data_IF_445483002715
#
_entry.id   IF_445483002715
#
_cell.length_a   1.000
_cell.length_b   1.000
_cell.length_c   1.000
_cell.angle_alpha   90.00
_cell.angle_beta   90.00
_cell.angle_gamma   90.00
#
_symmetry.space_group_name_H-M   'P 1'
#
loop_
_entity.id
_entity.type
_entity.pdbx_description
1 polymer ?
#
# COMPACT_ATOMS: atom_id res chain seq x y z
N UNK A 1 10.67 -4.20 47.78
CA UNK A 1 10.22 -3.73 46.35
C UNK A 1 8.81 -3.62 46.11
N UNK A 2 8.51 -2.13 46.66
CA UNK A 2 7.36 -1.38 46.43
C UNK A 2 6.29 -1.50 45.52
N UNK A 3 4.57 -1.56 45.94
CA UNK A 3 3.74 -2.47 44.64
C UNK A 3 3.59 -0.81 43.86
N UNK A 4 4.49 0.34 43.87
CA UNK A 4 3.88 1.36 42.95
C UNK A 4 4.91 1.37 41.99
N UNK A 5 5.94 1.01 42.17
CA UNK A 5 6.92 0.72 40.82
C UNK A 5 7.05 -0.16 39.59
N UNK A 6 5.73 -1.54 40.46
CA UNK A 6 5.34 -2.41 39.46
C UNK A 6 4.22 -1.91 38.69
N UNK A 7 3.72 -1.19 39.14
CA UNK A 7 2.46 -0.64 38.66
C UNK A 7 2.66 0.16 36.86
N UNK A 8 3.93 0.97 37.53
CA UNK A 8 4.51 1.77 36.51
C UNK A 8 5.63 1.18 35.38
N UNK A 9 5.97 -0.02 35.91
CA UNK A 9 6.73 -0.61 34.92
C UNK A 9 5.81 -1.47 33.73
N UNK A 10 4.43 -1.97 34.19
CA UNK A 10 3.07 -2.51 33.92
C UNK A 10 2.50 -1.86 32.62
N UNK A 11 2.45 -0.45 33.39
CA UNK A 11 1.80 0.43 32.65
C UNK A 11 3.07 1.00 31.21
N UNK A 12 4.21 1.06 31.46
CA UNK A 12 5.12 1.53 30.29
C UNK A 12 4.99 0.13 29.80
N UNK A 13 5.06 -1.00 30.05
CA UNK A 13 4.88 -2.16 29.21
C UNK A 13 3.85 -2.49 28.20
N UNK A 14 2.44 -2.06 28.84
CA UNK A 14 1.39 -1.72 27.79
C UNK A 14 1.22 -1.04 26.62
N UNK A 15 1.93 0.34 27.43
CA UNK A 15 1.91 1.21 26.07
C UNK A 15 3.07 0.59 25.23
N UNK A 16 4.41 0.11 25.48
CA UNK A 16 5.27 -0.44 24.95
C UNK A 16 4.83 -1.18 23.80
N UNK A 17 3.88 -2.60 24.02
CA UNK A 17 3.03 -3.08 23.29
C UNK A 17 2.35 -2.51 22.07
N UNK A 18 1.43 -1.57 22.39
CA UNK A 18 0.69 -0.35 21.67
C UNK A 18 1.85 0.30 20.40
N UNK A 19 3.11 0.52 20.99
CA UNK A 19 3.71 0.88 19.98
C UNK A 19 4.48 -0.08 18.73
N UNK A 20 4.82 -1.35 19.16
CA UNK A 20 4.86 -2.43 18.36
C UNK A 20 3.65 -2.72 17.46
N UNK A 21 2.27 -2.89 17.93
CA UNK A 21 1.59 -3.42 17.01
C UNK A 21 0.82 -1.79 16.57
N UNK A 22 1.64 -0.98 16.35
CA UNK A 22 0.65 -0.05 15.18
C UNK A 22 0.85 -0.76 13.86
N UNK A 23 1.30 -1.34 13.46
CA UNK A 23 0.43 -2.49 12.21
C UNK A 23 -0.90 -3.09 12.28
N UNK A 24 -1.64 -3.11 13.59
CA UNK A 24 -2.89 -4.07 14.08
C UNK A 24 -3.86 -3.17 13.86
N UNK A 25 -4.75 -3.26 13.03
CA UNK A 25 -6.02 -2.53 12.91
C UNK A 25 -6.62 -2.54 13.96
N UNK A 26 -7.10 -1.26 14.41
CA UNK A 26 -7.57 -0.83 15.91
C UNK A 26 -8.87 -1.22 15.53
N UNK A 27 -9.53 -2.16 15.23
CA UNK A 27 -10.67 -2.99 15.34
C UNK A 27 -11.02 -3.52 17.05
N UNK A 28 -11.33 -2.34 17.51
CA UNK A 28 -11.87 -2.51 18.37
C UNK A 28 -13.05 -2.87 19.04
N UNK A 29 -14.05 -3.91 18.58
CA UNK A 29 -15.74 -4.24 19.44
C UNK A 29 -14.99 -3.81 20.80
N UNK A 30 -16.48 -2.64 21.66
CA UNK A 30 -16.15 -2.96 23.08
C UNK A 30 -16.78 -4.78 23.69
N UNK A 31 -15.97 -4.72 24.82
CA UNK A 31 -17.07 -5.83 25.02
C UNK A 31 -17.80 -5.75 25.97
N UNK A 32 -18.34 -6.63 25.79
CA UNK A 32 -19.94 -6.73 26.39
C UNK A 32 -21.06 -6.15 25.66
N UNK A 33 -20.92 -5.94 24.34
CA UNK A 33 -22.30 -5.70 23.36
C UNK A 33 -22.90 -7.06 22.97
N UNK A 34 -24.27 -6.75 23.13
CA UNK A 34 -25.11 -7.97 23.17
C UNK A 34 -26.80 -7.46 21.74
N UNK A 35 -26.61 -8.69 21.31
CA UNK A 35 -27.83 -8.02 20.26
C UNK A 35 -27.61 -6.91 19.29
N UNK A 36 -28.75 -5.82 19.16
CA UNK A 36 -28.64 -4.95 17.90
C UNK A 36 -27.14 -4.00 18.49
N UNK A 37 -26.82 -3.83 19.63
CA UNK A 37 -25.47 -3.16 19.95
C UNK A 37 -24.76 -3.48 19.42
N UNK A 38 -24.39 -4.94 19.31
CA UNK A 38 -23.22 -5.86 18.73
C UNK A 38 -23.52 -5.85 17.22
N UNK A 39 -24.70 -5.79 16.57
CA UNK A 39 -24.75 -5.26 15.26
C UNK A 39 -24.31 -4.41 14.45
N UNK A 40 -24.82 -3.19 15.18
CA UNK A 40 -24.30 -2.17 15.34
C UNK A 40 -22.93 -1.42 14.91
N UNK A 41 -22.19 -2.38 16.35
CA UNK A 41 -20.96 -2.00 15.77
C UNK A 41 -20.25 -2.44 14.90
N UNK A 42 -20.69 -4.31 14.59
CA UNK A 42 -20.20 -4.55 13.60
C UNK A 42 -20.09 -3.40 12.03
N UNK A 43 -21.64 -3.06 11.85
CA UNK A 43 -21.43 -2.14 10.62
C UNK A 43 -20.77 -1.21 10.63
N UNK A 44 -20.78 -0.26 12.11
CA UNK A 44 -19.58 0.48 11.75
C UNK A 44 -18.37 0.21 11.85
N UNK A 45 -17.43 -0.79 11.83
CA UNK A 45 -16.51 -1.73 11.19
C UNK A 45 -16.04 -1.72 9.60
N UNK A 46 -17.33 -1.91 9.08
CA UNK A 46 -17.32 -2.39 7.75
C UNK A 46 -16.41 -1.52 7.00
N UNK A 47 -16.34 0.17 6.70
CA UNK A 47 -15.88 0.93 5.92
C UNK A 47 -13.94 0.47 6.37
N UNK A 48 -14.15 0.41 7.56
CA UNK A 48 -12.45 0.32 8.24
C UNK A 48 -11.93 -0.80 7.29
N UNK A 49 -12.06 -2.41 7.77
CA UNK A 49 -12.72 -3.40 6.87
C UNK A 49 -11.80 -3.40 5.48
N UNK A 50 -12.92 -2.67 4.52
CA UNK A 50 -12.72 -2.44 3.14
C UNK A 50 -11.91 -1.52 3.03
N UNK A 51 -11.68 -0.58 3.98
CA UNK A 51 -9.90 0.73 3.72
C UNK A 51 -8.87 -0.22 3.67
N UNK A 52 -9.03 -1.40 4.47
CA UNK A 52 -8.13 -2.38 4.90
C UNK A 52 -8.00 -3.40 4.09
N UNK A 53 -8.88 -3.39 3.79
CA UNK A 53 -8.92 -4.57 2.40
C UNK A 53 -8.02 -4.13 1.03
N UNK A 54 -8.62 -3.21 1.29
CA UNK A 54 -8.08 -2.58 -0.13
C UNK A 54 -6.77 -2.30 -0.26
N UNK A 55 -6.58 -1.45 1.03
CA UNK A 55 -4.89 -1.36 1.08
C UNK A 55 -3.94 -2.06 0.89
N UNK A 56 -4.52 -3.66 1.68
CA UNK A 56 -3.50 -5.25 1.23
C UNK A 56 -3.35 -5.38 0.13
N UNK A 57 -4.48 -5.26 -0.92
CA UNK A 57 -4.37 -5.38 -1.63
C UNK A 57 -4.01 -4.84 -2.84
N UNK A 58 -3.38 -3.48 -2.92
CA UNK A 58 -2.87 -2.40 -3.31
C UNK A 58 -1.56 -2.71 -3.09
N UNK A 59 -1.32 -2.92 -1.60
CA UNK A 59 0.47 -3.07 -1.23
C UNK A 59 0.88 -4.37 -1.70
N UNK A 60 -0.16 -5.57 -1.70
CA UNK A 60 0.37 -6.92 -2.46
C UNK A 60 1.08 -6.50 -4.26
N UNK A 61 0.16 -5.89 -4.65
CA UNK A 61 0.11 -5.40 -6.04
C UNK A 61 1.19 -4.67 -5.74
N UNK A 62 1.77 -4.00 -5.17
CA UNK A 62 3.29 -2.67 -4.81
C UNK A 62 4.44 -4.00 -4.72
N UNK A 63 3.90 -4.85 -3.64
CA UNK A 63 5.39 -5.68 -3.52
C UNK A 63 5.33 -6.75 -5.11
N UNK A 64 4.62 -7.23 -5.17
CA UNK A 64 4.63 -7.96 -6.35
C UNK A 64 5.16 -7.27 -7.72
N UNK A 65 5.27 -6.42 -7.74
CA UNK A 65 5.89 -5.60 -8.60
C UNK A 65 7.18 -5.43 -8.18
N UNK A 66 7.52 -4.91 -6.99
CA UNK A 66 8.74 -4.87 -6.38
C UNK A 66 9.58 -6.17 -6.48
N UNK A 67 8.96 -7.20 -5.55
CA UNK A 67 9.59 -8.71 -6.38
C UNK A 67 10.13 -9.06 -7.65
N UNK A 68 9.24 -8.63 -8.89
CA UNK A 68 10.06 -9.19 -10.21
C UNK A 68 10.77 -7.89 -10.70
N UNK A 69 10.97 -6.77 -9.99
CA UNK A 69 11.86 -5.50 -10.86
C UNK A 69 13.23 -5.81 -9.84
N UNK A 70 13.36 -6.78 -9.17
CA UNK A 70 14.50 -6.91 -7.92
C UNK A 70 14.76 -8.31 -8.78
N UNK A 71 13.69 -9.28 -8.91
CA UNK A 71 14.05 -10.70 -9.25
C UNK A 71 15.40 -10.47 -11.06
N UNK A 72 15.13 -9.28 -11.56
CA UNK A 72 15.88 -9.38 -13.02
C UNK A 72 17.12 -8.82 -12.70
N UNK A 73 17.70 -7.95 -11.38
CA UNK A 73 18.31 -7.28 -10.87
C UNK A 73 19.49 -7.82 -10.35
N UNK A 74 20.62 -8.59 -11.01
CA UNK A 74 22.05 -9.38 -10.35
C UNK A 74 22.39 -8.26 -9.77
N UNK A 75 23.29 -7.11 -9.54
CA UNK A 75 23.77 -6.32 -8.75
C UNK A 75 23.07 -4.91 -8.54
N UNK A 76 23.18 -4.62 -7.84
CA UNK A 76 22.48 -3.36 -7.37
C UNK A 76 23.43 -2.23 -6.87
N UNK A 77 23.19 -1.27 -7.51
CA UNK A 77 24.36 0.36 -7.36
C UNK A 77 23.07 1.37 -6.13
N UNK A 78 24.52 1.95 -6.43
CA UNK A 78 24.03 3.30 -5.13
C UNK A 78 22.58 3.68 -5.26
N UNK A 79 22.16 3.94 -6.74
CA UNK A 79 21.30 4.44 -7.16
C UNK A 79 19.95 3.56 -6.81
N UNK A 80 20.03 2.75 -7.09
CA UNK A 80 19.16 1.37 -6.95
C UNK A 80 19.06 1.22 -5.59
N UNK A 81 19.75 1.22 -4.85
CA UNK A 81 19.62 0.97 -3.36
C UNK A 81 19.28 1.99 -2.91
N UNK A 82 19.55 3.27 -3.13
CA UNK A 82 19.38 4.64 -2.61
C UNK A 82 17.68 4.49 -2.68
N UNK A 83 16.79 4.35 -4.01
CA UNK A 83 15.30 4.04 -4.64
C UNK A 83 15.08 3.58 -3.98
N UNK A 84 15.61 1.97 -3.53
CA UNK A 84 14.88 0.97 -3.02
C UNK A 84 14.42 1.73 -1.53
N UNK A 85 15.40 2.30 -0.87
CA UNK A 85 15.52 2.73 0.56
C UNK A 85 14.32 3.93 0.38
N UNK A 86 14.27 4.48 -0.48
CA UNK A 86 13.34 5.48 -0.23
C UNK A 86 11.83 4.87 -0.79
N UNK A 87 11.27 3.66 -1.20
CA UNK A 87 10.23 3.01 -1.74
C UNK A 87 9.98 2.41 -0.24
N UNK A 88 11.03 1.88 0.44
CA UNK A 88 10.70 1.57 1.86
C UNK A 88 9.99 1.84 2.87
N UNK A 89 10.65 3.14 2.75
CA UNK A 89 10.10 4.81 3.51
C UNK A 89 8.70 4.68 3.27
N UNK A 90 8.32 4.59 2.44
CA UNK A 90 7.24 4.84 2.11
C UNK A 90 6.46 4.18 2.03
N UNK A 91 6.37 2.96 1.83
CA UNK A 91 6.17 1.65 1.90
C UNK A 91 5.72 1.63 4.14
N UNK A 92 6.89 1.80 4.71
CA UNK A 92 6.89 2.13 6.28
C UNK A 92 5.86 3.50 6.46
N UNK A 93 5.68 4.19 5.82
CA UNK A 93 4.40 5.01 5.96
C UNK A 93 3.04 4.93 5.96
N UNK A 94 2.88 3.96 5.24
CA UNK A 94 1.48 3.49 4.55
C UNK A 94 0.64 3.02 5.30
N UNK A 95 0.76 2.60 6.80
CA UNK A 95 -0.65 2.35 7.73
C UNK A 95 -1.04 3.94 7.98
N UNK A 96 -0.63 5.33 7.93
CA UNK A 96 -0.83 6.37 8.32
C UNK A 96 -1.75 6.83 7.15
N UNK A 97 -1.92 7.19 5.93
CA UNK A 97 -2.76 7.47 5.04
C UNK A 97 -3.90 6.68 4.82
N UNK A 98 -3.75 4.97 5.49
CA UNK A 98 -4.75 3.57 5.29
C UNK A 98 -5.75 4.36 6.36
N UNK A 99 -5.31 4.26 7.80
CA UNK A 99 -5.81 4.81 8.83
C UNK A 99 -6.16 6.25 8.53
N UNK A 100 -5.93 7.19 8.11
CA UNK A 100 -6.55 8.60 7.46
C UNK A 100 -7.79 8.10 6.87
N UNK A 101 -7.32 7.69 5.43
CA UNK A 101 -9.01 7.36 4.75
C UNK A 101 -9.94 6.49 5.44
N UNK A 102 -9.84 5.32 6.77
CA UNK A 102 -10.93 4.42 7.20
C UNK A 102 -11.20 5.28 8.13
N UNK A 103 -10.66 6.63 8.85
CA UNK A 103 -11.26 7.24 9.93
C UNK A 103 -11.98 8.36 8.94
N UNK A 104 -11.82 8.89 8.10
CA UNK A 104 -12.25 10.50 7.85
C UNK A 104 -12.31 9.91 5.96
N UNK A 105 -13.31 9.01 5.74
CA UNK A 105 -13.49 8.19 3.95
C UNK A 105 -14.06 9.63 3.83
N UNK A 106 -15.31 10.33 3.74
CA UNK A 106 -15.58 11.21 3.57
C UNK A 106 -15.00 12.45 2.99
N UNK A 107 -14.10 12.89 3.92
CA UNK A 107 -13.21 14.13 3.85
C UNK A 107 -12.35 13.97 2.51
N UNK A 108 -12.20 15.23 1.67
CA UNK A 108 -11.55 14.80 0.17
C UNK A 108 -10.19 14.64 0.82
N UNK A 109 -9.49 15.75 1.70
CA UNK A 109 -8.27 15.56 2.05
C UNK A 109 -7.62 14.19 2.60
N UNK A 110 -8.01 13.27 3.22
CA UNK A 110 -7.55 12.08 3.68
C UNK A 110 -7.54 10.91 2.42
N UNK A 111 -8.70 11.31 1.50
CA UNK A 111 -8.52 10.63 0.17
C UNK A 111 -7.11 11.35 -0.78
N UNK A 112 -7.36 12.71 -1.00
CA UNK A 112 -6.00 13.05 -1.17
C UNK A 112 -4.99 12.39 -1.08
N UNK A 113 -4.33 12.14 0.59
CA UNK A 113 -3.27 11.93 1.05
C UNK A 113 -2.89 10.42 0.67
N UNK A 114 -4.41 9.96 0.44
CA UNK A 114 -4.04 8.29 0.49
C UNK A 114 -3.66 7.53 -1.01
N UNK A 115 -3.98 8.69 -1.56
CA UNK A 115 -4.09 8.63 -3.14
C UNK A 115 -2.22 8.93 -3.77
N UNK A 116 -1.82 10.11 -3.05
CA UNK A 116 -0.65 10.96 -3.38
C UNK A 116 0.34 9.58 -2.79
N UNK A 117 0.32 9.52 -1.63
CA UNK A 117 0.81 7.89 -1.05
C UNK A 117 1.41 6.60 -2.12
N UNK A 118 0.39 5.83 -2.41
CA UNK A 118 0.26 5.10 -3.27
C UNK A 118 0.81 5.68 -4.73
N UNK A 119 0.14 6.66 -5.19
CA UNK A 119 0.83 7.46 -6.35
C UNK A 119 2.31 7.36 -6.18
N UNK A 120 2.95 8.41 -4.85
CA UNK A 120 4.50 8.06 -4.69
C UNK A 120 5.51 7.01 -4.87
N UNK A 121 4.86 6.05 -4.20
CA UNK A 121 5.57 4.70 -4.14
C UNK A 121 5.35 3.85 -5.43
N UNK A 122 4.07 4.21 -6.31
CA UNK A 122 4.02 3.44 -7.69
C UNK A 122 5.42 4.05 -8.99
N UNK A 123 4.96 5.26 -8.55
CA UNK A 123 5.90 6.35 -9.20
C UNK A 123 7.73 6.06 -9.16
N UNK A 124 7.64 5.60 -8.03
CA UNK A 124 9.10 5.21 -7.91
C UNK A 124 9.37 3.89 -8.24
N UNK A 125 8.70 3.11 -8.20
CA UNK A 125 9.03 1.79 -9.07
C UNK A 125 8.98 1.90 -10.35
N UNK A 126 7.92 2.43 -10.86
CA UNK A 126 8.06 2.78 -12.68
C UNK A 126 9.98 3.51 -12.80
N UNK A 127 10.37 4.47 -11.91
CA UNK A 127 11.37 5.26 -12.54
C UNK A 127 12.62 4.12 -12.47
N UNK A 128 12.65 3.46 -10.93
CA UNK A 128 13.89 1.70 -11.21
C UNK A 128 13.57 1.20 -12.18
N UNK A 129 12.08 0.63 -12.29
CA UNK A 129 12.11 -0.24 -13.57
C UNK A 129 12.90 0.27 -15.00
N UNK A 130 12.21 1.84 -15.15
CA UNK A 130 12.85 2.53 -16.53
C UNK A 130 14.53 2.24 -16.26
N UNK A 131 14.81 2.66 -15.02
CA UNK A 131 15.85 3.02 -15.12
C UNK A 131 17.36 1.33 -15.09
N UNK A 132 16.62 0.68 -14.54
CA UNK A 132 17.50 -0.78 -14.45
C UNK A 132 17.24 -1.06 -15.93
N UNK A 133 16.26 -1.12 -16.49
CA UNK A 133 16.25 -1.60 -17.81
C UNK A 133 16.87 -0.49 -18.73
N UNK A 134 16.97 0.19 -18.77
CA UNK A 134 18.02 0.72 -20.01
C UNK A 134 19.24 0.51 -20.38
N UNK A 135 19.02 0.37 -21.65
CA UNK A 135 20.67 -0.48 -22.62
C UNK A 135 22.17 -0.34 -21.90
N UNK A 136 22.09 1.60 -21.28
CA UNK A 136 23.01 1.71 -21.02
C UNK A 136 23.73 0.87 -19.36
N UNK A 137 22.50 0.25 -18.66
CA UNK A 137 22.69 -0.60 -17.70
C UNK A 137 22.99 -2.25 -17.53
N UNK A 138 22.33 -2.73 -18.61
CA UNK A 138 22.60 -4.10 -18.89
C UNK A 138 23.35 -5.14 -17.98
N UNK A 139 24.92 -4.29 -17.28
CA UNK A 139 25.45 -4.95 -15.93
C UNK A 139 24.63 -4.79 -14.72
N UNK A 140 23.83 -4.14 -14.78
CA UNK A 140 23.01 -4.53 -13.35
C UNK A 140 21.91 -5.29 -13.65
N UNK A 141 21.29 -6.23 -14.54
CA UNK A 141 20.49 -7.63 -15.02
C UNK A 141 21.18 -8.60 -15.00
N UNK A 142 20.33 -10.15 -14.29
CA UNK A 142 20.82 -11.04 -14.77
C UNK A 142 20.57 -11.42 -16.15
N UNK A 143 19.67 -11.02 -16.84
CA UNK A 143 19.56 -11.36 -18.69
C UNK A 143 19.01 -9.93 -18.99
N UNK A 144 19.13 -9.99 -20.39
CA UNK A 144 18.57 -8.47 -21.11
C UNK A 144 17.39 -8.87 -20.81
N UNK A 145 16.48 -7.50 -20.52
CA UNK A 145 14.96 -7.93 -20.71
C UNK A 145 14.70 -7.39 -21.57
N UNK A 146 13.11 -8.56 -22.88
CA UNK A 146 13.03 -8.12 -24.10
C UNK A 146 12.17 -6.98 -23.75
N UNK A 147 12.22 -6.01 -24.93
CA UNK A 147 11.46 -4.83 -24.64
C UNK A 147 9.45 -5.23 -25.35
N UNK A 148 9.23 -5.85 -25.44
CA UNK A 148 7.75 -6.35 -24.79
C UNK A 148 7.68 -6.62 -23.43
N UNK A 149 8.27 -7.87 -22.73
CA UNK A 149 8.31 -7.24 -21.35
C UNK A 149 8.55 -5.93 -20.51
N UNK A 150 9.54 -5.50 -21.18
CA UNK A 150 9.99 -4.19 -21.02
C UNK A 150 8.58 -2.88 -20.62
N UNK A 151 7.89 -3.44 -22.03
CA UNK A 151 6.65 -2.42 -22.33
C UNK A 151 5.42 -2.52 -21.51
N UNK A 152 5.54 -3.94 -21.37
CA UNK A 152 4.10 -4.44 -20.48
C UNK A 152 4.08 -4.06 -19.38
N UNK A 153 5.25 -4.44 -18.81
CA UNK A 153 5.38 -3.86 -17.15
C UNK A 153 5.35 -2.61 -16.96
N UNK A 154 6.03 -2.00 -17.94
CA UNK A 154 6.13 0.05 -18.05
C UNK A 154 4.57 0.35 -17.92
N UNK A 155 3.83 -0.24 -18.64
CA UNK A 155 2.27 -0.42 -19.23
C UNK A 155 1.04 -0.51 -17.46
N UNK A 156 1.98 -1.18 -17.21
CA UNK A 156 1.20 -1.70 -15.89
C UNK A 156 1.22 -0.95 -15.06
N UNK A 157 2.18 -0.48 -14.53
CA UNK A 157 2.80 0.66 -13.76
C UNK A 157 1.87 1.64 -13.72
N UNK A 158 2.59 2.50 -14.83
CA UNK A 158 1.71 3.81 -15.72
C UNK A 158 0.35 3.48 -15.59
N UNK A 159 -0.32 2.74 -15.71
CA UNK A 159 -1.92 2.27 -16.14
C UNK A 159 -2.32 2.24 -14.49
N UNK A 160 -1.78 1.90 -13.45
CA UNK A 160 -2.38 2.40 -12.26
C UNK A 160 -1.95 3.33 -11.45
N UNK A 161 -1.01 4.26 -12.65
CA UNK A 161 -0.75 5.81 -12.07
C UNK A 161 -2.05 6.52 -12.52
N UNK A 162 -2.15 6.45 -13.83
CA UNK A 162 -3.28 7.07 -14.29
C UNK A 162 -4.42 6.54 -13.27
N UNK A 163 -5.16 5.36 -13.08
CA UNK A 163 -5.80 5.31 -12.48
C UNK A 163 -6.09 5.81 -10.92
N UNK A 164 -4.90 5.80 -10.16
CA UNK A 164 -5.07 6.27 -8.87
C UNK A 164 -4.99 8.22 -9.24
N UNK A 165 -3.91 8.66 -10.26
CA UNK A 165 -4.03 9.97 -10.73
C UNK A 165 -5.63 10.41 -11.44
N UNK A 166 -6.23 10.06 -12.03
CA UNK A 166 -7.62 10.19 -11.95
C UNK A 166 -8.53 10.30 -11.46
N UNK A 167 -8.72 9.17 -10.73
CA UNK A 167 -9.69 9.08 -9.33
C UNK A 167 -9.07 9.92 -8.48
N UNK A 168 -8.14 10.52 -8.26
CA UNK A 168 -7.87 11.49 -7.03
C UNK A 168 -9.30 12.86 -7.03
N UNK A 169 -9.15 13.53 -8.62
CA UNK A 169 -9.75 14.36 -8.50
C UNK A 169 -11.29 14.20 -8.67
N UNK A 170 -11.80 12.82 -8.40
CA UNK A 170 -13.34 12.66 -8.54
C UNK A 170 -13.46 12.42 -6.52
N UNK A 171 -12.60 11.81 -5.97
CA UNK A 171 -12.71 11.78 -5.27
C UNK A 171 -12.42 13.51 -4.16
N UNK A 172 -11.58 13.86 -4.50
CA UNK A 172 -12.07 16.06 -4.05
C UNK A 172 -13.36 16.39 -4.27
N UNK A 173 -14.53 15.34 -5.32
CA UNK A 173 -15.63 15.87 -5.44
C UNK A 173 -16.74 15.47 -4.60
N UNK A 174 -16.57 13.45 -4.59
CA UNK A 174 -17.15 12.93 -4.09
C UNK A 174 -16.75 11.25 -3.56
N UNK A 175 -15.85 11.99 -2.19
CA UNK A 175 -14.83 10.96 -1.70
C UNK A 175 -15.60 9.82 -1.37
N UNK A 176 -16.44 9.64 -1.14
CA UNK A 176 -17.29 8.07 -0.41
C UNK A 176 -17.08 7.13 -1.63
N UNK A 177 -17.49 7.74 -3.12
CA UNK A 177 -17.11 6.74 -4.15
C UNK A 177 -15.60 6.66 -4.54
N UNK A 178 -14.89 7.48 -4.03
CA UNK A 178 -13.02 6.62 -4.18
C UNK A 178 -12.78 5.19 -4.08
N UNK A 179 -12.83 5.12 -2.75
CA UNK A 179 -12.52 3.70 -2.58
C UNK A 179 -12.81 2.45 -3.31
N UNK A 180 -14.27 2.91 -3.17
CA UNK A 180 -15.50 1.79 -4.56
C UNK A 180 -14.45 1.71 -5.51
N UNK A 181 -14.29 3.17 -6.40
CA UNK A 181 -13.47 2.53 -7.49
C UNK A 181 -12.25 2.03 -7.46
N UNK A 182 -11.41 2.33 -6.56
CA UNK A 182 -10.35 1.70 -6.45
C UNK A 182 -10.23 0.28 -6.11
N UNK A 183 -11.21 -0.15 -5.66
CA UNK A 183 -12.07 -1.27 -5.23
C UNK A 183 -12.26 -2.66 -6.13
N UNK A 184 -12.91 -1.81 -7.22
CA UNK A 184 -13.36 -2.48 -8.60
C UNK A 184 -12.05 -2.29 -9.49
N UNK A 185 -11.15 -1.34 -9.39
CA UNK A 185 -10.71 -1.18 -10.92
C UNK A 185 -9.04 -2.14 -10.18
N UNK A 186 -8.63 -2.68 -9.57
CA UNK A 186 -7.34 -3.14 -9.11
C UNK A 186 -7.69 -4.76 -9.13
N UNK A 187 -8.97 -5.61 -8.77
CA UNK A 187 -9.17 -7.17 -9.38
C UNK A 187 -9.34 -6.92 -10.73
N UNK A 188 -9.82 -5.82 -11.54
CA UNK A 188 -10.09 -6.01 -13.29
C UNK A 188 -8.74 -5.90 -13.09
N UNK A 189 -7.92 -5.58 -12.96
CA UNK A 189 -6.27 -5.46 -13.65
C UNK A 189 -5.73 -7.11 -13.00
N UNK A 190 -5.72 -7.75 -12.43
CA UNK A 190 -5.26 -8.48 -12.25
C UNK A 190 -5.82 -9.77 -12.91
N UNK A 191 -7.31 -9.61 -13.26
CA UNK A 191 -8.08 -10.09 -14.50
C UNK A 191 -7.39 -10.14 -15.83
N UNK A 192 -7.24 -8.93 -16.07
CA UNK A 192 -6.79 -8.73 -17.81
C UNK A 192 -5.47 -8.79 -17.89
N UNK A 193 -4.69 -8.40 -17.04
CA UNK A 193 -3.19 -8.52 -16.96
C UNK A 193 -2.70 -10.56 -17.00
N UNK A 194 -3.34 -11.05 -18.10
CA UNK A 194 -2.60 -12.34 -17.53
C UNK A 194 -1.13 -12.72 -18.07
N UNK A 195 -0.33 -12.47 -17.04
CA UNK A 195 1.42 -12.69 -17.21
C UNK A 195 1.55 -14.40 -18.21
N UNK A 196 2.16 -14.46 -19.04
CA UNK A 196 2.83 -15.36 -19.44
C UNK A 196 3.27 -16.05 -18.49
N UNK A 197 3.19 -16.87 -17.83
CA UNK A 197 3.45 -18.13 -16.99
C UNK A 197 5.06 -18.80 -18.42
N UNK A 198 6.37 -18.11 -17.78
CA UNK A 198 7.18 -18.82 -17.91
C UNK A 198 7.74 -20.33 -17.29
N UNK A 199 7.01 -21.23 -17.57
CA UNK A 199 7.39 -22.98 -16.85
C UNK A 199 9.11 -23.04 -17.11
#
# INVERSE_FOLDING_TARGET
>A
MAPRELWHRLRAWRARRRAITLLTINLEVRPGLRGAGFTSALHQLLPALGAYALSFLILGQLWLAHHRIFGVIARADCVVLRRNLLFLGLIAIMPFPVRLLSDYHERPLAVAVYAVAFIAAMALQLVVWLDVTRPERRDLLTEPVPDEVRAGFSRTLGGMLLVFGAVMPLGMFAPQYAAAIWAVMIPLRLVVVRFPHRA
#
